data_IF_950638360386
#
_entry.id   IF_950638360386
#
_cell.length_a   1.000
_cell.length_b   1.000
_cell.length_c   1.000
_cell.angle_alpha   90.00
_cell.angle_beta   90.00
_cell.angle_gamma   90.00
#
_symmetry.space_group_name_H-M   'P 1'
#
loop_
_entity.id
_entity.type
_entity.pdbx_description
1 polymer ?
#
# COMPACT_ATOMS: atom_id res chain seq x y z
N UNK A 1 2.33 22.95 16.25
CA UNK A 1 2.13 21.17 15.84
C UNK A 1 3.22 20.72 14.81
N UNK A 2 4.10 19.41 15.60
CA UNK A 2 5.01 19.32 14.47
C UNK A 2 4.41 17.99 13.71
N UNK A 3 4.23 17.61 12.42
CA UNK A 3 3.83 16.64 11.82
C UNK A 3 5.06 15.82 11.04
N UNK A 4 5.06 14.48 11.26
CA UNK A 4 6.19 13.63 10.60
C UNK A 4 6.21 13.80 8.95
N UNK A 5 6.84 13.95 8.26
CA UNK A 5 6.20 13.51 7.00
C UNK A 5 6.80 12.39 6.70
N UNK A 6 5.67 11.37 6.32
CA UNK A 6 5.80 9.97 5.76
C UNK A 6 5.13 9.92 4.84
N UNK A 7 5.35 8.57 3.60
CA UNK A 7 4.89 8.44 2.38
C UNK A 7 3.26 8.10 2.48
N UNK A 8 3.13 7.40 4.20
CA UNK A 8 1.55 6.97 4.38
C UNK A 8 0.99 8.36 4.67
N UNK A 9 1.22 9.05 4.30
CA UNK A 9 0.02 10.44 4.02
C UNK A 9 -0.39 10.44 2.84
N UNK A 10 0.33 10.16 1.45
CA UNK A 10 0.04 10.00 0.31
C UNK A 10 -1.36 8.93 0.34
N UNK A 11 -0.87 7.77 0.93
CA UNK A 11 -1.96 6.26 0.72
C UNK A 11 -3.42 6.92 1.38
N UNK A 12 -3.09 7.53 2.59
CA UNK A 12 -4.69 8.06 3.40
C UNK A 12 -5.14 8.91 2.82
N UNK A 13 -4.36 10.18 2.27
CA UNK A 13 -4.76 11.44 1.64
C UNK A 13 -5.75 11.08 0.34
N UNK A 14 -4.97 9.92 -0.56
CA UNK A 14 -5.58 9.39 -1.85
C UNK A 14 -6.70 8.62 -1.91
N UNK A 15 -6.82 7.65 -0.49
CA UNK A 15 -8.04 6.85 -0.53
C UNK A 15 -9.06 7.35 -0.49
N UNK A 16 -8.90 9.24 0.65
CA UNK A 16 -9.82 9.71 1.20
C UNK A 16 -10.31 10.55 -0.05
N UNK A 17 -9.81 11.15 -0.81
CA UNK A 17 -10.19 12.16 -1.79
C UNK A 17 -10.37 11.67 -3.42
N UNK A 18 -9.89 9.96 -3.31
CA UNK A 18 -9.79 9.50 -4.90
C UNK A 18 -10.16 8.14 -4.62
N UNK A 19 -11.18 7.55 -3.79
CA UNK A 19 -11.43 6.42 -3.53
C UNK A 19 -11.36 5.53 -4.79
N UNK A 20 -12.39 5.85 -5.39
CA UNK A 20 -13.04 5.05 -6.93
C UNK A 20 -12.24 5.10 -7.89
N UNK A 21 -11.54 5.98 -7.70
CA UNK A 21 -10.89 6.30 -9.32
C UNK A 21 -9.79 5.35 -9.43
N UNK A 22 -9.80 4.60 -10.71
CA UNK A 22 -8.30 3.52 -10.98
C UNK A 22 -7.64 3.95 -10.65
N UNK A 23 -6.63 3.25 -10.05
CA UNK A 23 -5.04 3.83 -9.23
C UNK A 23 -4.00 3.15 -9.43
N UNK A 24 -4.36 1.72 -9.87
CA UNK A 24 -3.55 0.35 -10.39
C UNK A 24 -3.87 0.00 -11.93
N UNK A 25 -2.95 -0.40 -12.58
CA UNK A 25 -3.16 -0.98 -13.96
C UNK A 25 -2.34 -2.24 -14.19
N UNK A 26 -2.74 -3.20 -14.12
CA UNK A 26 -1.08 -4.40 -14.48
C UNK A 26 -2.34 -5.75 -15.23
N UNK A 27 -1.68 -5.61 -16.70
CA UNK A 27 -2.25 -6.43 -17.52
C UNK A 27 -3.89 -5.83 -17.65
N UNK A 28 -4.31 -7.06 -17.20
CA UNK A 28 -6.43 -6.83 -17.57
C UNK A 28 -6.58 -6.50 -15.93
N UNK A 29 -5.87 -6.64 -14.78
CA UNK A 29 -6.34 -6.08 -13.64
C UNK A 29 -6.30 -4.71 -13.43
N UNK A 30 -7.88 -4.13 -12.85
CA UNK A 30 -7.89 -2.63 -12.39
C UNK A 30 -8.65 -2.81 -11.11
N UNK A 31 -7.69 -1.95 -10.67
CA UNK A 31 -7.93 -1.87 -9.23
C UNK A 31 -8.55 0.22 -8.68
N UNK A 32 -9.36 0.18 -8.34
CA UNK A 32 -9.43 1.49 -7.29
C UNK A 32 -8.26 1.97 -6.23
N UNK A 33 -8.14 3.27 -6.54
CA UNK A 33 -7.29 3.40 -5.13
C UNK A 33 -7.69 2.64 -3.76
N UNK A 34 -8.97 3.05 -3.66
CA UNK A 34 -9.54 2.16 -2.16
C UNK A 34 -9.45 0.97 -2.04
N UNK A 35 -9.50 -0.27 -3.60
CA UNK A 35 -9.23 -1.73 -3.59
C UNK A 35 -7.83 -1.95 -3.43
N UNK A 36 -6.83 -1.35 -3.76
CA UNK A 36 -5.73 -0.90 -3.62
C UNK A 36 -4.71 -1.01 -1.98
N UNK A 37 -5.38 0.16 -1.16
CA UNK A 37 -5.07 0.18 -0.39
C UNK A 37 -4.93 -0.79 0.63
N UNK A 38 -6.36 -0.91 0.25
CA UNK A 38 -6.85 -2.17 0.97
C UNK A 38 -6.13 -3.89 1.27
N UNK A 39 -5.68 -4.03 0.13
CA UNK A 39 -4.43 -5.07 -0.20
C UNK A 39 -3.43 -4.67 0.83
N UNK A 40 -2.71 -3.35 0.57
CA UNK A 40 -1.82 -3.04 1.38
C UNK A 40 -2.02 -3.42 3.10
N UNK A 41 -3.23 -3.25 3.61
CA UNK A 41 -3.80 -3.04 4.87
C UNK A 41 -3.85 -4.16 5.24
N UNK A 42 -4.17 -5.41 4.33
CA UNK A 42 -4.26 -6.96 4.64
C UNK A 42 -2.71 -7.54 4.94
N UNK A 43 -1.38 -6.80 3.87
CA UNK A 43 -0.30 -6.95 3.60
C UNK A 43 0.65 -6.53 5.10
N UNK A 44 0.50 -5.85 5.48
CA UNK A 44 0.62 -5.42 6.37
C UNK A 44 0.72 -5.95 8.01
N UNK A 45 -1.23 -6.13 7.87
CA UNK A 45 -1.71 -6.97 8.91
C UNK A 45 -0.89 -8.65 8.73
N UNK A 46 -0.91 -8.91 7.77
CA UNK A 46 0.30 -10.21 7.35
C UNK A 46 1.75 -10.37 7.93
N UNK A 47 2.20 -9.15 7.82
CA UNK A 47 3.75 -8.77 8.33
C UNK A 47 4.01 -8.71 9.55
N UNK A 48 2.97 -8.05 9.96
CA UNK A 48 2.82 -8.36 11.74
C UNK A 48 2.59 -9.35 12.43
N UNK A 49 1.86 -10.33 11.48
CA UNK A 49 1.44 -11.70 12.38
C UNK A 49 2.79 -12.34 12.25
N UNK A 50 3.88 -12.02 11.56
CA UNK A 50 5.10 -13.04 10.73
C UNK A 50 5.49 -12.09 11.93
N UNK A 51 5.80 -11.57 12.77
CA UNK A 51 6.76 -10.55 14.41
C UNK A 51 7.64 -9.79 13.09
N UNK A 52 7.09 -9.17 12.07
CA UNK A 52 7.82 -7.95 11.79
C UNK A 52 7.41 -6.45 12.79
N UNK A 53 8.64 -6.10 13.15
CA UNK A 53 8.70 -4.69 13.98
C UNK A 53 8.94 -3.52 12.97
N UNK A 54 9.09 -2.30 14.25
CA UNK A 54 9.50 -1.43 13.87
C UNK A 54 11.63 -1.38 13.57
N UNK A 55 11.70 -1.17 12.59
CA UNK A 55 13.62 -1.13 12.68
C UNK A 55 13.98 -2.35 11.56
N UNK A 56 13.20 -3.19 11.78
CA UNK A 56 13.38 -4.89 10.83
C UNK A 56 13.12 -4.52 8.96
N UNK A 57 14.05 -5.30 7.98
CA UNK A 57 14.25 -5.00 7.05
C UNK A 57 13.47 -6.28 6.41
N UNK A 58 12.33 -5.57 5.28
CA UNK A 58 11.84 -6.79 4.59
C UNK A 58 11.92 -6.67 2.86
N UNK A 59 12.74 -7.92 2.72
CA UNK A 59 13.51 -7.87 0.99
C UNK A 59 12.11 -8.04 -0.26
N UNK A 60 12.49 -7.54 -0.77
CA UNK A 60 11.31 -7.97 -2.06
C UNK A 60 12.37 -7.92 -3.69
N UNK A 61 12.12 -9.43 -4.11
CA UNK A 61 12.62 -9.15 -5.51
C UNK A 61 11.63 -9.99 -6.32
N UNK A 62 11.06 -8.77 -7.01
CA UNK A 62 9.69 -8.83 -7.55
C UNK A 62 9.77 -8.31 -9.00
N UNK A 63 8.97 -8.51 -10.08
CA UNK A 63 8.57 -7.38 -11.33
C UNK A 63 8.16 -6.28 -11.10
N UNK A 64 7.49 -5.12 -11.84
CA UNK A 64 7.09 -3.79 -11.67
C UNK A 64 5.09 -4.62 -11.54
N UNK A 65 5.12 -5.04 -10.75
CA UNK A 65 3.48 -5.71 -10.92
C UNK A 65 2.68 -5.49 -9.60
N UNK A 66 1.30 -5.36 -9.34
CA UNK A 66 0.36 -4.77 -8.29
C UNK A 66 0.80 -5.58 -7.26
N UNK A 67 1.03 -6.79 -7.20
CA UNK A 67 1.89 -7.16 -5.90
C UNK A 67 2.87 -7.14 -5.15
N UNK A 68 3.55 -6.16 -6.12
CA UNK A 68 4.89 -5.49 -5.71
C UNK A 68 4.58 -3.86 -5.08
N UNK A 69 3.53 -3.17 -5.43
CA UNK A 69 3.44 -1.78 -4.95
C UNK A 69 2.55 -2.00 -4.06
#
# INVERSE_FOLDING_TARGET
>A
METPLTPLEFARRTRKLYGDREGVVDGDLRLTYAEFFDRCDRWSSALQSMGVVQGDRVAYIAPNTHEQL
#
